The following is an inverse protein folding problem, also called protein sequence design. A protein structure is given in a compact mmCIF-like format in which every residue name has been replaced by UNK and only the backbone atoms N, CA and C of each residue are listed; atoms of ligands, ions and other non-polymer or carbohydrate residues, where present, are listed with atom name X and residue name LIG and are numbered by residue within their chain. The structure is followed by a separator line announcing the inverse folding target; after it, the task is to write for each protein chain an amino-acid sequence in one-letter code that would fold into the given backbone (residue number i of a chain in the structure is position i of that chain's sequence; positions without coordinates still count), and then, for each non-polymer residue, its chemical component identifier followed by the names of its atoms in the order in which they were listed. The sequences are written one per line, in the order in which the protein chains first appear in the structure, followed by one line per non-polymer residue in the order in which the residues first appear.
data_IF_994717562324
#
_entry.id   IF_994717562324
#
_cell.length_a   1.000
_cell.length_b   1.000
_cell.length_c   1.000
_cell.angle_alpha   90.00
_cell.angle_beta   90.00
_cell.angle_gamma   90.00
#
_symmetry.space_group_name_H-M   'P 1'
#
loop_
_entity.id
_entity.type
_entity.pdbx_description
1 polymer ?
#
# COMPACT_ATOMS: atom_id res chain seq x y z
N UNK A 1 -19.83 9.67 3.93
CA UNK A 1 -19.68 9.52 2.72
C UNK A 1 -17.84 9.00 2.61
N UNK A 2 -18.22 8.00 1.57
CA UNK A 2 -17.60 7.74 0.49
C UNK A 2 -15.78 8.12 0.49
N UNK A 3 -14.94 8.17 0.55
CA UNK A 3 -13.62 8.74 0.19
C UNK A 3 -13.23 8.75 -1.72
N UNK A 4 -14.57 8.13 -2.14
CA UNK A 4 -14.63 8.41 -3.59
C UNK A 4 -14.82 10.12 -3.87
N UNK A 5 -15.50 10.83 -3.11
CA UNK A 5 -16.04 12.05 -3.20
C UNK A 5 -15.09 13.37 -3.19
N UNK A 6 -14.02 12.66 -2.73
CA UNK A 6 -13.08 13.73 -2.34
C UNK A 6 -11.82 13.82 -3.11
N UNK A 7 -11.79 12.35 -4.62
CA UNK A 7 -10.70 12.28 -5.26
C UNK A 7 -11.29 13.68 -7.04
N UNK A 8 -12.78 13.92 -6.71
CA UNK A 8 -13.32 14.77 -7.85
C UNK A 8 -12.83 16.16 -7.55
N UNK A 9 -12.74 17.23 -6.48
CA UNK A 9 -12.55 17.86 -6.05
C UNK A 9 -10.68 18.60 -6.36
N UNK A 10 -9.81 17.89 -7.04
CA UNK A 10 -8.71 18.08 -7.75
C UNK A 10 -7.92 18.99 -6.37
N UNK A 11 -7.85 18.47 -5.16
CA UNK A 11 -7.12 19.15 -3.82
C UNK A 11 -5.79 18.53 -3.57
N UNK A 12 -5.21 17.56 -4.57
CA UNK A 12 -4.31 16.92 -4.51
C UNK A 12 -3.49 16.99 -5.68
N UNK A 13 -2.08 17.80 -6.09
CA UNK A 13 -1.28 17.10 -6.60
C UNK A 13 -0.48 16.73 -6.06
N UNK A 14 -0.34 15.25 -6.66
CA UNK A 14 0.92 14.71 -6.41
C UNK A 14 1.13 12.67 -6.64
N UNK A 15 1.53 12.47 -7.95
CA UNK A 15 1.96 11.05 -8.68
C UNK A 15 0.62 10.27 -8.01
N UNK A 16 -0.07 9.70 -8.58
CA UNK A 16 -1.23 8.50 -7.94
C UNK A 16 -0.67 7.24 -8.37
N UNK A 17 0.09 6.59 -8.81
CA UNK A 17 0.43 6.00 -9.22
C UNK A 17 0.45 4.62 -8.43
N UNK A 18 1.07 4.86 -6.86
CA UNK A 18 1.03 4.00 -5.77
C UNK A 18 -0.54 3.34 -5.22
N UNK A 19 -1.36 4.52 -5.65
CA UNK A 19 -3.03 4.53 -4.99
C UNK A 19 -3.13 3.83 -5.95
N UNK A 20 -3.46 3.82 -7.30
CA UNK A 20 -3.70 3.34 -7.94
C UNK A 20 -3.32 1.91 -8.09
N UNK A 21 -2.52 0.72 -7.63
CA UNK A 21 -2.60 -0.32 -7.30
C UNK A 21 -3.72 -0.84 -6.16
N UNK A 22 -3.77 -2.52 -6.51
CA UNK A 22 -4.74 -3.16 -5.79
C UNK A 22 -4.60 -3.04 -4.08
N UNK A 23 -3.21 -3.19 -3.71
CA UNK A 23 -2.79 -2.88 -2.61
C UNK A 23 -2.86 -2.04 -1.89
N UNK A 24 -2.75 -0.56 -3.12
CA UNK A 24 -2.61 1.11 -2.53
C UNK A 24 -4.25 1.25 -2.10
N UNK A 25 -5.16 0.64 -3.46
CA UNK A 25 -6.46 1.18 -2.67
C UNK A 25 -7.05 0.19 -1.66
N UNK A 26 -6.39 -1.06 -1.55
CA UNK A 26 -6.71 -1.80 -0.49
C UNK A 26 -6.34 -0.93 0.67
N UNK A 27 -5.08 -0.55 0.91
CA UNK A 27 -4.76 0.58 2.19
C UNK A 27 -5.72 1.46 2.56
N UNK A 28 -5.65 1.79 1.28
CA UNK A 28 -6.76 3.10 1.56
C UNK A 28 -8.22 2.94 1.80
N UNK A 29 -8.57 1.68 1.64
CA UNK A 29 -10.06 1.38 2.22
C UNK A 29 -9.89 0.95 3.34
N UNK A 30 -9.06 -0.03 3.43
CA UNK A 30 -8.93 -0.68 5.37
C UNK A 30 -8.16 0.63 6.28
N UNK A 31 -7.48 1.09 6.20
CA UNK A 31 -6.59 1.89 7.05
C UNK A 31 -4.94 1.05 7.56
N UNK A 32 -4.22 2.15 7.34
CA UNK A 32 -3.15 2.05 8.14
C UNK A 32 -3.52 2.02 9.46
N UNK A 33 -4.02 2.44 10.34
CA UNK A 33 -4.12 2.47 11.93
C UNK A 33 -4.85 0.79 12.37
N UNK A 34 -5.47 0.31 11.08
CA UNK A 34 -6.39 -0.68 11.65
C UNK A 34 -5.41 -2.10 11.10
N UNK A 35 -4.48 -1.98 10.24
CA UNK A 35 -3.40 -2.69 9.75
C UNK A 35 -2.53 -2.89 10.62
N UNK A 36 -1.79 -1.33 11.10
CA UNK A 36 -0.89 -1.80 13.01
C UNK A 36 -1.61 -2.33 13.74
N UNK A 37 -2.77 -2.37 14.06
CA UNK A 37 -3.33 -2.54 15.10
C UNK A 37 -3.74 -4.41 14.89
N UNK A 38 -3.99 -4.85 13.72
CA UNK A 38 -4.28 -5.80 13.26
C UNK A 38 -2.63 -7.26 13.83
N UNK A 39 -1.72 -6.49 13.04
CA UNK A 39 -0.26 -7.29 13.47
C UNK A 39 0.36 -7.04 14.69
N UNK A 40 -0.48 -5.93 15.42
CA UNK A 40 0.61 -5.98 16.71
C UNK A 40 0.64 -7.05 18.11
N UNK A 41 -0.43 -8.15 17.96
CA UNK A 41 -0.68 -9.16 18.56
C UNK A 41 0.39 -9.91 18.19
N UNK A 42 1.20 -10.08 17.40
CA UNK A 42 2.42 -11.32 16.62
C UNK A 42 3.83 -10.12 16.82
N UNK A 43 4.51 -10.53 17.92
CA UNK A 43 5.65 -9.50 18.11
C UNK A 43 6.60 -9.76 16.80
N UNK A 44 6.42 -10.76 16.04
CA UNK A 44 7.30 -10.77 14.44
C UNK A 44 7.18 -10.16 13.12
N UNK A 45 5.25 -10.46 13.25
CA UNK A 45 4.48 -9.35 12.58
C UNK A 45 4.48 -8.22 12.91
N UNK A 46 4.89 -7.49 13.70
CA UNK A 46 4.91 -6.06 14.69
C UNK A 46 5.18 -5.07 13.03
N UNK A 47 4.38 -4.08 13.59
CA UNK A 47 4.91 -2.62 12.38
C UNK A 47 4.37 -1.23 12.45
N UNK A 48 5.09 -0.64 12.07
CA UNK A 48 4.74 0.86 12.44
C UNK A 48 3.73 1.34 11.24
N UNK A 49 3.17 2.78 11.58
CA UNK A 49 2.21 3.70 10.44
C UNK A 49 3.87 3.98 9.34
N UNK A 50 5.02 3.77 9.61
CA UNK A 50 6.17 4.25 8.87
C UNK A 50 6.39 3.15 8.08
N UNK A 51 6.27 1.77 8.24
CA UNK A 51 6.43 1.00 7.75
C UNK A 51 5.23 0.38 6.77
N UNK A 52 4.29 0.72 6.95
CA UNK A 52 3.43 0.78 6.08
C UNK A 52 3.09 1.54 4.81
N UNK A 53 3.61 2.92 5.40
CA UNK A 53 3.84 3.96 4.20
C UNK A 53 5.34 3.53 3.41
N UNK A 54 6.18 2.89 3.82
CA UNK A 54 7.23 2.36 3.04
C UNK A 54 7.17 1.22 2.16
N UNK A 55 5.74 0.53 2.39
CA UNK A 55 5.41 -0.53 1.41
C UNK A 55 4.71 0.12 0.31
N UNK A 56 3.82 1.60 0.57
CA UNK A 56 3.21 1.97 -0.58
C UNK A 56 4.20 3.10 -1.15
N UNK A 57 5.63 3.44 -0.55
CA UNK A 57 6.54 3.50 -1.91
C UNK A 57 7.05 2.92 -2.62
N UNK A 58 6.79 1.25 -2.39
CA UNK A 58 7.03 0.46 -3.02
C UNK A 58 8.33 -0.76 -2.68
N UNK A 59 8.90 -0.53 -1.06
CA UNK A 59 9.53 -1.47 -0.21
C UNK A 59 8.26 -2.67 -0.48
N UNK A 60 8.99 -3.85 -0.33
CA UNK A 60 8.49 -5.15 0.05
C UNK A 60 8.18 -5.42 1.29
N UNK A 61 7.40 -5.88 1.50
CA UNK A 61 7.10 -6.70 2.86
C UNK A 61 7.60 -7.86 2.81
N UNK A 62 8.45 -8.29 4.39
CA UNK A 62 8.92 -9.27 4.88
C UNK A 62 7.36 -10.69 4.17
N UNK A 63 7.64 -11.53 3.79
CA UNK A 63 6.62 -13.02 3.65
C UNK A 63 6.18 -13.18 4.54
N UNK A 64 6.22 -13.27 5.92
CA UNK A 64 5.34 -13.32 7.06
C UNK A 64 4.17 -12.17 6.79
N UNK A 65 4.49 -10.96 6.64
CA UNK A 65 3.77 -10.11 7.01
C UNK A 65 3.08 -10.15 5.63
N UNK A 66 3.52 -10.14 4.56
CA UNK A 66 2.59 -10.14 3.29
C UNK A 66 1.86 -10.93 3.26
N UNK A 67 1.90 -12.53 3.73
CA UNK A 67 0.74 -13.74 4.00
C UNK A 67 0.01 -13.10 5.38
N UNK A 68 0.08 -12.27 6.51
CA UNK A 68 -0.64 -11.43 7.29
C UNK A 68 -1.59 -11.09 6.90
N UNK A 69 -1.17 -9.95 5.77
CA UNK A 69 -2.04 -8.93 4.90
C UNK A 69 -2.93 -9.39 3.94
N UNK A 70 -2.86 -11.18 3.28
CA UNK A 70 -3.26 -11.41 2.93
C UNK A 70 -4.51 -12.17 3.52
N UNK A 71 -4.26 -12.51 4.68
CA UNK A 71 -5.14 -13.13 5.89
C UNK A 71 -6.29 -11.76 6.08
N UNK A 72 -5.50 -10.71 6.47
CA UNK A 72 -6.13 -9.55 7.17
C UNK A 72 -6.95 -9.35 5.63
N UNK A 73 -6.62 -9.41 4.76
CA UNK A 73 -7.88 -9.15 3.75
C UNK A 73 -9.04 -9.96 3.44
N UNK A 74 -9.33 -11.00 3.59
CA UNK A 74 -9.76 -12.07 3.60
C UNK A 74 -10.10 -12.65 2.27
N UNK A 75 -8.71 -12.47 1.10
CA UNK A 75 -8.36 -13.14 0.29
C UNK A 75 -8.69 -11.57 -1.13
N UNK A 76 -9.19 -10.39 -0.27
CA UNK A 76 -9.36 -8.85 -1.38
C UNK A 76 -7.81 -8.36 -1.91
N UNK A 77 -6.98 -9.28 -1.26
CA UNK A 77 -5.22 -8.47 -1.63
C UNK A 77 -4.80 -10.20 -1.75
N UNK A 78 -4.15 -9.90 -2.90
CA UNK A 78 -2.85 -11.53 -2.61
C UNK A 78 -1.49 -11.45 -3.03
N UNK A 79 -0.73 -12.16 -2.50
CA UNK A 79 0.85 -11.92 -2.85
C UNK A 79 1.11 -11.65 -3.80
N UNK A 80 0.64 -11.76 -5.16
CA UNK A 80 1.05 -11.30 -6.36
C UNK A 80 1.06 -9.30 -6.25
N UNK A 81 -0.48 -8.98 -6.04
CA UNK A 81 -0.38 -7.77 -5.77
C UNK A 81 0.06 -7.27 -5.01
N UNK A 82 0.75 -7.51 -3.92
CA UNK A 82 1.25 -7.02 -2.88
C UNK A 82 2.94 -7.08 -3.44
N UNK A 83 3.51 -7.67 -4.40
CA UNK A 83 4.90 -7.69 -4.93
C UNK A 83 4.96 -7.10 -6.25
N UNK A 84 3.47 -6.83 -7.00
CA UNK A 84 3.52 -6.15 -7.88
C UNK A 84 3.46 -4.79 -7.62
N UNK A 85 3.08 -4.12 -6.49
CA UNK A 85 2.94 -3.07 -6.31
C UNK A 85 4.20 -2.15 -6.39
N UNK A 86 5.30 -2.62 -5.54
CA UNK A 86 6.71 -2.26 -5.04
C UNK A 86 7.52 -2.11 -6.66
N UNK A 87 7.26 -3.07 -8.06
CA UNK A 87 7.28 -2.98 -8.77
C UNK A 87 6.84 -1.68 -10.00
N UNK A 88 5.87 -1.55 -9.45
CA UNK A 88 4.67 -0.62 -10.20
C UNK A 88 5.05 0.86 -9.74
N UNK A 89 5.45 0.74 -8.86
CA UNK A 89 5.55 2.04 -7.71
C UNK A 89 7.14 2.62 -8.49
N UNK A 90 8.12 1.59 -8.18
CA UNK A 90 9.26 1.95 -8.82
C UNK A 90 9.63 2.18 -10.11
N UNK A 91 8.85 1.30 -10.93
CA UNK A 91 8.76 2.09 -12.69
C UNK A 91 8.39 3.53 -12.59
N UNK A 92 7.22 3.83 -12.23
CA UNK A 92 6.29 5.07 -12.20
C UNK A 92 7.84 6.08 -11.79
N UNK A 93 8.30 6.41 -10.80
CA UNK A 93 9.31 7.01 -10.18
C UNK A 93 10.49 6.78 -11.52
N UNK A 94 10.83 5.50 -11.95
CA UNK A 94 11.68 5.91 -13.19
C UNK A 94 11.60 7.02 -14.39
N UNK A 95 9.99 6.41 -14.85
CA UNK A 95 9.48 7.16 -15.76
C UNK A 95 9.51 8.69 -15.76
N UNK A 96 9.41 9.22 -14.64
CA UNK A 96 9.69 10.84 -14.41
C UNK A 96 10.65 11.10 -14.38
N UNK A 97 11.75 9.94 -14.02
CA UNK A 97 12.85 10.72 -14.04
C UNK A 97 14.08 10.33 -15.36
N UNK A 98 13.77 10.84 -16.62
CA UNK A 98 14.84 10.70 -17.31
C UNK A 98 14.25 11.79 -19.01
N UNK A 99 15.41 12.31 -19.60
CA UNK A 99 17.01 13.07 -19.13
C UNK A 99 16.82 14.38 -19.22
N UNK A 100 17.52 14.94 -18.48
CA UNK A 100 18.15 16.56 -19.09
C UNK A 100 19.91 16.29 -19.41
#
# INVERSE_FOLDING_TARGET
MFRHDALAKGRYPRVPSRWDTEFGRWVADFGVPRIVAGLAHDPDLRVTNQTVYEWLQGHAPHPARALALVEMSRGRLTLEAIYEHGRKVKQAEGDTGGPR
#
